data_IF_870509527492
#
_entry.id   IF_870509527492
#
_cell.length_a   1.000
_cell.length_b   1.000
_cell.length_c   1.000
_cell.angle_alpha   90.00
_cell.angle_beta   90.00
_cell.angle_gamma   90.00
#
_symmetry.space_group_name_H-M   'P 1'
#
loop_
_entity.id
_entity.type
_entity.pdbx_description
1 polymer ?
#
# COMPACT_ATOMS: atom_id res chain seq x y z
N UNK A 1 -11.41 -22.32 36.42
CA UNK A 1 -9.86 -23.12 35.47
C UNK A 1 -10.45 -22.86 34.01
N UNK A 2 -11.21 -22.81 33.54
CA UNK A 2 -11.86 -22.29 32.10
C UNK A 2 -11.36 -20.97 31.58
N UNK A 3 -12.04 -20.29 32.28
CA UNK A 3 -11.79 -18.71 31.88
C UNK A 3 -10.35 -18.24 32.10
N UNK A 4 -9.42 -18.77 33.05
CA UNK A 4 -7.96 -18.76 32.97
C UNK A 4 -6.67 -18.87 32.15
N UNK A 5 -7.42 -20.24 31.73
CA UNK A 5 -6.75 -20.32 30.54
C UNK A 5 -7.20 -19.84 29.03
N UNK A 6 -8.60 -19.37 29.22
CA UNK A 6 -8.89 -18.23 27.85
C UNK A 6 -8.17 -17.03 27.94
N UNK A 7 -8.30 -16.29 28.98
CA UNK A 7 -7.56 -15.41 29.37
C UNK A 7 -6.03 -15.66 29.15
N UNK A 8 -5.50 -16.59 29.22
CA UNK A 8 -3.63 -16.40 28.87
C UNK A 8 -3.77 -17.08 27.40
N UNK A 9 -4.80 -17.43 26.56
CA UNK A 9 -4.56 -18.06 25.18
C UNK A 9 -4.72 -16.62 24.24
N UNK A 10 -5.93 -15.65 24.77
CA UNK A 10 -6.00 -14.31 24.54
C UNK A 10 -4.64 -13.14 24.52
N UNK A 11 -3.91 -13.23 25.44
CA UNK A 11 -3.28 -12.66 25.74
C UNK A 11 -1.97 -13.45 24.84
N UNK A 12 -1.50 -14.53 24.90
CA UNK A 12 -0.30 -15.11 23.65
C UNK A 12 -0.73 -15.33 22.49
N UNK A 13 -1.93 -15.42 22.01
CA UNK A 13 -2.27 -14.66 20.69
C UNK A 13 -2.02 -13.06 20.48
N UNK A 14 -2.42 -12.03 21.42
CA UNK A 14 -2.16 -10.62 21.02
C UNK A 14 -1.02 -10.56 20.91
N UNK A 15 0.50 -11.25 22.02
CA UNK A 15 1.48 -10.75 22.01
C UNK A 15 2.60 -11.34 20.44
N UNK A 16 1.77 -12.75 19.94
CA UNK A 16 2.51 -13.06 18.92
C UNK A 16 1.86 -12.41 17.31
N UNK A 17 1.05 -12.01 17.64
CA UNK A 17 0.53 -11.04 16.40
C UNK A 17 0.95 -9.30 16.63
N UNK A 18 1.62 -9.12 17.82
CA UNK A 18 2.24 -7.96 17.52
C UNK A 18 3.69 -8.24 17.36
N UNK A 19 4.41 -9.08 17.72
CA UNK A 19 5.88 -9.80 17.12
C UNK A 19 6.30 -9.60 15.57
N UNK A 20 4.69 -10.20 14.67
CA UNK A 20 4.83 -10.78 13.64
C UNK A 20 4.38 -8.73 12.67
N UNK A 21 4.09 -8.15 13.02
CA UNK A 21 4.41 -7.45 12.54
C UNK A 21 5.28 -6.42 12.64
N UNK A 22 6.42 -6.40 13.36
CA UNK A 22 7.53 -5.68 13.35
C UNK A 22 8.75 -6.68 12.51
N UNK A 23 8.25 -7.89 11.91
CA UNK A 23 9.53 -8.29 10.93
C UNK A 23 9.61 -7.54 9.84
N UNK A 24 11.61 -7.41 9.05
CA UNK A 24 11.75 -6.11 8.34
C UNK A 24 11.67 -7.05 7.16
N UNK A 25 10.79 -5.95 5.74
CA UNK A 25 10.88 -6.67 4.54
C UNK A 25 12.05 -7.63 3.95
N UNK A 26 11.70 -8.71 3.12
CA UNK A 26 12.51 -9.35 2.51
C UNK A 26 12.86 -8.73 1.33
N UNK A 27 11.85 -7.58 0.62
CA UNK A 27 12.51 -6.99 -0.51
C UNK A 27 11.67 -5.34 -0.29
N UNK A 28 12.73 -4.77 -1.39
CA UNK A 28 12.87 -3.30 -1.37
C UNK A 28 11.32 -2.67 -1.33
N UNK A 29 11.12 -2.19 -0.50
CA UNK A 29 9.66 -1.11 -0.71
C UNK A 29 9.93 0.65 -0.73
N UNK A 30 9.14 0.83 -1.79
CA UNK A 30 8.68 1.95 -1.79
C UNK A 30 7.53 2.54 -2.12
N UNK A 31 7.25 3.61 -1.01
CA UNK A 31 6.00 4.20 -0.61
C UNK A 31 6.42 5.79 -1.13
N UNK A 32 5.11 6.38 -1.97
CA UNK A 32 5.52 7.83 -2.37
C UNK A 32 4.74 8.39 -1.57
N UNK A 33 5.09 9.37 -0.70
CA UNK A 33 5.12 10.07 0.32
C UNK A 33 3.95 11.47 -0.38
N UNK A 34 4.53 12.24 -1.39
CA UNK A 34 3.96 13.19 -2.76
C UNK A 34 4.78 12.93 -3.72
N UNK A 35 3.13 12.33 -4.64
CA UNK A 35 3.55 12.39 -5.77
C UNK A 35 3.28 13.84 -6.73
N UNK A 36 4.51 14.12 -7.89
CA UNK A 36 3.68 15.86 -8.36
C UNK A 36 3.05 14.88 -9.47
N UNK A 37 1.95 15.69 -9.83
CA UNK A 37 1.27 15.44 -11.05
C UNK A 37 2.46 15.29 -12.92
N UNK A 38 1.58 14.41 -13.37
CA UNK A 38 2.37 13.99 -14.33
C UNK A 38 2.63 15.49 -15.85
N UNK A 39 1.37 16.53 -15.44
CA UNK A 39 1.59 17.50 -16.38
C UNK A 39 2.44 18.45 -15.73
N UNK A 40 2.86 18.53 -14.32
CA UNK A 40 3.83 19.10 -13.73
C UNK A 40 5.21 18.92 -14.03
N UNK A 41 5.41 17.38 -14.05
CA UNK A 41 6.36 16.45 -14.29
C UNK A 41 7.37 16.37 -15.45
N UNK A 42 7.93 17.58 -16.04
CA UNK A 42 8.74 17.99 -16.59
C UNK A 42 9.84 16.90 -17.13
N UNK A 43 10.40 16.21 -16.23
CA UNK A 43 11.41 15.76 -16.43
C UNK A 43 11.51 14.13 -15.36
N UNK A 44 11.60 13.11 -15.46
CA UNK A 44 11.83 11.87 -14.75
C UNK A 44 13.24 11.53 -14.39
N UNK A 45 13.63 11.17 -13.23
CA UNK A 45 15.24 10.49 -12.71
C UNK A 45 15.20 8.96 -13.90
N UNK A 46 16.41 9.01 -14.40
CA UNK A 46 16.49 7.55 -15.42
C UNK A 46 17.98 7.34 -14.50
N UNK A 47 19.01 6.34 -15.62
CA UNK A 47 19.65 5.86 -15.34
C UNK A 47 20.70 6.81 -16.18
N UNK A 48 22.08 6.94 -15.20
CA UNK A 48 22.93 7.67 -15.89
C UNK A 48 22.38 9.23 -15.29
N UNK A 49 21.67 9.75 -14.82
CA UNK A 49 21.38 11.07 -14.63
C UNK A 49 22.11 11.62 -12.85
N UNK A 50 22.12 12.64 -12.82
CA UNK A 50 22.92 13.03 -11.77
C UNK A 50 21.85 13.39 -10.55
N UNK A 51 21.24 13.12 -9.72
CA UNK A 51 20.44 13.28 -8.90
C UNK A 51 20.88 14.36 -7.88
N UNK A 52 20.12 15.31 -7.27
CA UNK A 52 20.66 16.23 -5.94
C UNK A 52 19.45 15.90 -4.97
N UNK A 53 19.33 15.34 -3.52
CA UNK A 53 18.74 14.95 -3.03
C UNK A 53 18.85 15.34 -1.52
N UNK A 54 17.71 15.76 -1.02
CA UNK A 54 17.46 15.45 0.49
C UNK A 54 17.19 14.38 0.82
N UNK A 55 17.70 14.04 2.15
CA UNK A 55 17.42 12.68 2.52
C UNK A 55 17.48 12.59 4.26
N UNK A 56 16.09 11.84 4.75
CA UNK A 56 17.29 11.62 6.06
C UNK A 56 16.70 10.11 6.53
N UNK A 57 18.03 9.14 7.16
CA UNK A 57 17.78 7.80 7.15
C UNK A 57 17.60 7.19 9.00
N UNK A 58 16.98 6.16 8.71
CA UNK A 58 16.50 5.97 10.47
C UNK A 58 16.91 3.96 10.27
N UNK A 59 17.00 3.86 10.92
CA UNK A 59 17.24 2.15 11.74
C UNK A 59 15.35 1.45 11.45
N UNK A 60 15.27 0.82 11.03
CA UNK A 60 13.52 -0.01 11.11
C UNK A 60 13.35 -0.23 12.20
N UNK A 61 14.40 -1.35 13.60
CA UNK A 61 13.85 -1.73 14.19
C UNK A 61 14.04 -0.77 15.54
N UNK A 62 14.78 0.23 15.64
CA UNK A 62 14.97 1.39 16.70
C UNK A 62 14.05 2.76 15.67
N UNK A 63 13.84 2.58 14.94
CA UNK A 63 13.76 4.37 14.53
C UNK A 63 14.90 5.56 14.63
N UNK A 64 15.87 4.94 14.84
CA UNK A 64 17.08 5.59 15.38
C UNK A 64 17.69 5.96 13.98
N UNK A 65 17.96 7.88 14.23
CA UNK A 65 18.16 8.37 12.85
C UNK A 65 20.17 8.29 12.68
N UNK A 66 20.45 7.84 11.74
CA UNK A 66 21.94 7.66 11.90
C UNK A 66 22.55 8.70 10.93
N UNK A 67 21.62 9.24 9.61
CA UNK A 67 22.64 10.34 9.21
C UNK A 67 21.12 11.19 8.50
N UNK A 68 21.21 12.37 8.40
CA UNK A 68 20.26 13.28 7.59
C UNK A 68 21.64 14.58 6.57
N UNK A 69 20.82 14.44 5.29
CA UNK A 69 21.19 15.82 4.41
C UNK A 69 20.93 17.26 5.42
N UNK A 70 19.86 17.18 5.96
CA UNK A 70 18.95 18.11 6.36
C UNK A 70 19.97 18.67 7.68
N UNK A 71 20.39 18.34 8.47
CA UNK A 71 21.64 18.55 9.55
C UNK A 71 22.37 19.24 8.77
N UNK A 72 22.72 18.92 7.44
CA UNK A 72 24.01 19.16 6.69
C UNK A 72 23.79 20.55 6.18
N UNK A 73 22.21 21.20 5.95
CA UNK A 73 21.51 21.91 5.06
C UNK A 73 22.44 21.67 4.07
N UNK A 74 22.59 20.40 3.17
CA UNK A 74 23.64 20.28 1.87
C UNK A 74 23.28 19.34 1.44
N UNK A 75 21.90 19.10 0.23
CA UNK A 75 21.84 17.64 -0.83
C UNK A 75 22.94 16.97 -1.35
N UNK A 76 22.68 15.04 -1.13
CA UNK A 76 23.78 14.77 -1.36
C UNK A 76 23.79 14.49 -2.89
N UNK A 77 24.74 14.89 -3.86
CA UNK A 77 24.74 14.76 -5.61
C UNK A 77 25.07 13.17 -5.63
N UNK A 78 24.68 12.49 -6.44
CA UNK A 78 24.95 11.19 -6.84
C UNK A 78 24.38 10.50 -8.03
N UNK A 79 25.59 9.96 -9.06
CA UNK A 79 24.65 9.33 -10.02
C UNK A 79 24.02 8.13 -9.96
N UNK A 80 22.45 8.42 -10.12
CA UNK A 80 21.66 7.08 -10.51
C UNK A 80 22.33 5.74 -11.42
N UNK A 81 22.06 4.91 -10.78
CA UNK A 81 21.94 3.46 -11.21
C UNK A 81 23.74 3.11 -11.74
N UNK A 82 24.42 3.58 -11.17
CA UNK A 82 26.07 3.70 -11.27
C UNK A 82 26.14 2.75 -10.20
N UNK A 83 25.49 2.33 -9.21
CA UNK A 83 26.33 1.24 -7.87
C UNK A 83 27.31 2.53 -7.40
N UNK A 84 26.91 3.81 -7.59
CA UNK A 84 27.77 4.88 -6.40
C UNK A 84 26.65 5.03 -4.58
N UNK A 85 25.84 4.87 -4.99
CA UNK A 85 25.17 4.62 -3.75
C UNK A 85 24.69 3.02 -3.38
N UNK A 86 23.98 2.96 -2.34
CA UNK A 86 23.46 2.00 -1.85
C UNK A 86 22.36 1.11 -2.84
N UNK A 87 22.47 -0.16 -3.02
CA UNK A 87 21.51 -0.67 -4.40
C UNK A 87 19.86 -0.41 -4.62
N UNK A 88 19.73 -0.43 -3.41
CA UNK A 88 18.20 0.16 -2.90
C UNK A 88 18.30 1.68 -3.29
N UNK A 89 18.82 2.44 -3.31
CA UNK A 89 18.67 3.95 -3.68
C UNK A 89 18.60 3.46 -5.34
N UNK A 90 19.52 2.96 -5.95
CA UNK A 90 19.15 2.56 -7.33
C UNK A 90 18.33 2.44 -8.57
N UNK A 91 17.26 1.26 -7.52
CA UNK A 91 16.48 1.14 -7.32
C UNK A 91 15.18 1.74 -7.23
N UNK A 92 15.01 2.67 -5.95
CA UNK A 92 13.86 2.90 -5.49
C UNK A 92 13.68 4.26 -5.87
N UNK A 93 14.68 5.25 -6.63
CA UNK A 93 14.80 6.17 -7.16
C UNK A 93 14.70 6.51 -8.36
N UNK A 94 14.13 5.55 -9.50
CA UNK A 94 13.74 5.80 -10.88
C UNK A 94 12.56 6.05 -11.01
N UNK A 95 12.14 6.73 -12.39
CA UNK A 95 11.13 7.43 -12.29
C UNK A 95 10.08 8.83 -11.67
N UNK A 96 11.33 9.18 -10.83
CA UNK A 96 11.31 10.33 -9.90
C UNK A 96 10.94 11.81 -10.45
N UNK A 97 9.74 12.71 -10.34
CA UNK A 97 9.84 14.05 -10.79
C UNK A 97 10.49 14.92 -9.71
N UNK A 98 11.21 15.66 -10.37
CA UNK A 98 11.43 16.92 -9.29
C UNK A 98 10.26 17.46 -8.30
N UNK A 99 10.83 17.66 -6.64
CA UNK A 99 9.93 17.82 -5.78
C UNK A 99 9.16 16.56 -5.49
N UNK A 100 9.24 15.57 -5.90
CA UNK A 100 8.52 14.05 -5.54
C UNK A 100 9.09 13.34 -4.00
N UNK A 101 8.45 12.91 -3.17
CA UNK A 101 8.54 12.39 -1.78
C UNK A 101 8.46 11.00 -1.79
N UNK A 102 9.78 10.10 -1.63
CA UNK A 102 9.18 8.58 -0.95
C UNK A 102 10.15 8.11 0.41
N UNK A 103 9.10 6.83 0.60
CA UNK A 103 9.62 6.61 1.80
C UNK A 103 10.64 5.39 1.24
N UNK A 104 11.82 4.62 1.45
CA UNK A 104 12.56 3.45 1.10
C UNK A 104 12.55 2.73 2.32
N UNK A 105 12.27 1.45 2.50
CA UNK A 105 12.40 0.57 3.40
C UNK A 105 13.49 -0.81 2.30
N UNK A 106 14.56 -0.49 2.73
CA UNK A 106 15.76 -0.95 2.29
C UNK A 106 16.13 -2.45 3.08
N UNK A 107 16.03 -3.58 2.76
CA UNK A 107 16.31 -4.79 3.39
C UNK A 107 18.01 -4.88 3.00
N UNK A 108 19.10 -5.51 4.34
CA UNK A 108 20.26 -5.29 4.15
C UNK A 108 21.20 -5.35 3.17
N UNK A 109 20.80 -6.56 2.33
CA UNK A 109 21.69 -6.90 1.07
C UNK A 109 20.66 -5.85 -0.07
N UNK A 110 20.35 -4.98 0.03
CA UNK A 110 20.19 -3.83 -1.07
C UNK A 110 20.69 -2.98 0.12
N UNK A 111 21.12 -2.89 0.95
CA UNK A 111 21.74 -1.66 1.75
C UNK A 111 23.42 -1.84 2.37
N UNK A 112 24.33 -2.19 3.52
CA UNK A 112 25.03 -2.49 3.77
C UNK A 112 25.83 -3.98 4.26
N UNK A 113 24.37 -4.72 3.74
CA UNK A 113 24.41 -5.92 4.11
C UNK A 113 24.74 -6.24 5.77
N UNK A 114 25.73 -7.52 5.81
CA UNK A 114 26.11 -8.08 6.90
C UNK A 114 27.20 -7.10 7.65
N UNK A 115 27.94 -6.69 6.99
CA UNK A 115 29.07 -5.57 7.24
C UNK A 115 28.73 -4.60 8.01
N UNK A 116 27.30 -3.80 7.90
CA UNK A 116 27.18 -2.22 8.41
C UNK A 116 28.24 -1.32 7.53
N UNK A 117 28.07 -0.20 8.52
CA UNK A 117 28.53 0.87 8.23
C UNK A 117 29.03 1.71 9.65
N UNK A 118 30.33 1.92 9.24
CA UNK A 118 30.93 2.11 10.58
C UNK A 118 30.55 2.05 11.90
N UNK A 119 30.12 3.08 13.04
CA UNK A 119 29.20 2.51 14.34
C UNK A 119 28.18 2.53 13.99
N UNK A 120 27.35 3.45 13.37
CA UNK A 120 25.82 3.75 12.96
C UNK A 120 24.76 3.21 12.21
N UNK A 121 25.68 1.97 11.64
CA UNK A 121 24.69 0.99 11.06
C UNK A 121 25.05 -0.44 10.54
N UNK A 122 24.71 -1.09 12.09
CA UNK A 122 25.18 -2.23 12.42
C UNK A 122 25.08 -3.40 11.48
N UNK A 123 25.43 -4.31 10.90
CA UNK A 123 25.42 -5.56 10.41
C UNK A 123 23.84 -5.88 10.35
N UNK A 124 23.40 -6.42 8.77
CA UNK A 124 22.14 -6.80 9.08
C UNK A 124 21.03 -6.33 9.16
N UNK A 125 21.69 -4.61 9.35
CA UNK A 125 20.56 -3.68 9.51
C UNK A 125 19.15 -3.17 8.65
N UNK A 126 18.00 -3.50 8.32
CA UNK A 126 17.17 -2.90 7.59
C UNK A 126 17.34 -1.25 7.75
N UNK A 127 17.00 -0.86 6.43
CA UNK A 127 17.20 0.66 6.54
C UNK A 127 15.89 1.51 6.55
N UNK A 128 15.61 2.62 6.90
CA UNK A 128 14.12 3.05 6.44
C UNK A 128 15.08 4.70 5.42
N UNK A 129 14.53 4.92 4.57
CA UNK A 129 14.85 6.49 3.81
C UNK A 129 13.57 7.66 3.79
N UNK A 130 13.26 8.48 4.20
CA UNK A 130 12.82 9.44 3.81
C UNK A 130 13.57 10.49 2.86
N UNK A 131 13.30 10.48 1.45
CA UNK A 131 14.09 11.12 0.65
C UNK A 131 12.94 12.14 -0.24
N UNK A 132 13.61 13.58 -1.25
CA UNK A 132 13.08 14.36 -1.47
C UNK A 132 14.02 14.66 -2.72
N UNK A 133 13.26 14.28 -3.82
CA UNK A 133 14.49 14.77 -5.09
C UNK A 133 14.09 16.09 -5.36
N UNK A 134 15.61 16.98 -4.93
CA UNK A 134 15.42 18.53 -5.22
C UNK A 134 16.12 19.31 -6.57
N UNK A 135 16.87 17.83 -7.79
CA UNK A 135 17.22 18.24 -9.24
C UNK A 135 17.49 16.76 -9.66
N UNK A 136 17.77 17.27 -10.96
CA UNK A 136 17.90 16.54 -12.18
C UNK A 136 18.91 16.55 -13.19
N UNK A 137 19.77 16.91 -12.88
CA UNK A 137 21.61 17.08 -14.02
C UNK A 137 21.22 15.84 -14.96
N UNK A 138 21.28 16.10 -16.48
CA UNK A 138 21.92 15.42 -17.36
C UNK A 138 23.14 14.81 -16.88
N UNK A 139 23.25 13.61 -16.93
CA UNK A 139 24.24 13.11 -17.53
C UNK A 139 24.86 12.86 -18.16
N UNK A 140 26.21 13.56 -18.90
CA UNK A 140 27.04 13.62 -19.74
C UNK A 140 27.20 12.33 -20.43
N UNK A 141 27.30 11.08 -19.86
CA UNK A 141 27.38 10.16 -19.86
C UNK A 141 26.19 9.64 -21.01
N UNK A 142 26.01 9.62 -21.99
CA UNK A 142 25.59 8.82 -23.50
C UNK A 142 25.75 7.43 -22.96
N UNK A 143 24.56 7.21 -21.79
CA UNK A 143 24.13 5.42 -21.89
C UNK A 143 23.30 5.41 -23.01
N UNK A 144 23.38 4.41 -23.82
CA UNK A 144 22.63 4.51 -25.33
C UNK A 144 21.21 4.24 -24.77
N UNK A 145 20.29 5.14 -25.00
CA UNK A 145 19.03 4.43 -24.39
C UNK A 145 18.83 3.25 -24.93
N UNK A 146 18.78 2.72 -24.26
CA UNK A 146 18.36 0.77 -24.48
C UNK A 146 16.95 0.85 -24.80
N UNK A 147 16.74 0.95 -26.11
CA UNK A 147 15.53 0.96 -26.64
C UNK A 147 14.21 0.54 -25.91
N UNK A 148 14.00 1.04 -24.65
CA UNK A 148 12.51 1.15 -23.89
C UNK A 148 11.80 1.98 -25.01
N UNK A 149 11.24 1.18 -25.82
CA UNK A 149 9.91 1.81 -26.50
C UNK A 149 9.08 2.02 -24.91
N UNK A 150 8.28 3.25 -26.10
CA UNK A 150 7.21 3.70 -24.57
C UNK A 150 6.34 2.88 -24.50
N UNK A 151 6.75 1.38 -23.92
CA UNK A 151 5.20 0.34 -23.37
C UNK A 151 5.19 0.97 -21.89
N UNK A 152 4.24 1.98 -21.59
CA UNK A 152 4.17 2.41 -20.08
C UNK A 152 3.85 1.02 -19.60
N UNK A 153 3.69 1.03 -18.74
CA UNK A 153 3.09 -0.22 -17.59
C UNK A 153 1.73 -0.62 -18.31
N UNK A 154 1.40 -1.70 -18.97
CA UNK A 154 -0.03 -1.62 -20.03
C UNK A 154 -0.77 -1.61 -18.95
N UNK A 155 -0.93 -0.16 -19.34
CA UNK A 155 -2.73 0.53 -19.01
C UNK A 155 -3.98 -0.20 -19.66
N UNK A 156 -3.93 -1.52 -19.61
CA UNK A 156 -5.08 -2.00 -19.80
C UNK A 156 -5.37 -3.12 -19.13
N UNK A 157 -5.92 -3.05 -17.70
CA UNK A 157 -6.84 -4.19 -17.64
C UNK A 157 -7.77 -4.74 -18.27
N UNK A 158 -8.19 -4.43 -19.34
CA UNK A 158 -8.41 -5.13 -20.67
C UNK A 158 -6.76 -6.23 -21.49
N UNK A 159 -5.64 -5.94 -21.09
CA UNK A 159 -4.96 -7.32 -21.44
C UNK A 159 -4.33 -8.41 -20.70
N UNK A 160 -4.51 -7.56 -19.22
CA UNK A 160 -4.05 -8.72 -18.48
C UNK A 160 -5.66 -9.72 -18.34
N UNK A 161 -6.54 -8.81 -18.83
CA UNK A 161 -8.21 -9.60 -18.71
C UNK A 161 -7.77 -11.20 -20.28
N UNK A 162 -7.13 -10.38 -21.06
CA UNK A 162 -7.05 -10.78 -22.26
C UNK A 162 -6.11 -12.19 -22.25
N UNK A 163 -5.22 -12.87 -21.34
CA UNK A 163 -4.56 -13.46 -20.88
C UNK A 163 -5.19 -14.49 -19.86
N UNK A 164 -6.53 -13.76 -19.08
CA UNK A 164 -6.84 -14.75 -18.19
C UNK A 164 -7.33 -16.18 -19.25
N UNK A 165 -6.57 -17.66 -18.76
CA UNK A 165 -7.16 -18.80 -19.32
C UNK A 165 -7.82 -19.12 -18.26
N UNK A 166 -9.89 -19.08 -19.37
CA UNK A 166 -10.75 -19.26 -17.90
C UNK A 166 -11.02 -20.33 -18.07
N UNK A 167 -10.15 -21.08 -18.86
CA UNK A 167 -10.54 -23.07 -18.78
C UNK A 167 -9.32 -23.28 -17.86
N UNK A 168 -8.79 -23.00 -17.42
CA UNK A 168 -7.74 -23.39 -16.05
C UNK A 168 -8.40 -24.28 -15.11
N UNK A 169 -8.23 -25.53 -14.90
CA UNK A 169 -9.36 -26.49 -14.14
C UNK A 169 -8.79 -25.48 -12.40
N UNK A 170 -8.31 -24.72 -11.99
CA UNK A 170 -7.94 -24.08 -10.99
C UNK A 170 -9.46 -22.74 -10.84
N UNK A 171 -9.58 -21.98 -12.25
CA UNK A 171 -10.68 -21.49 -12.75
C UNK A 171 -11.99 -21.83 -12.68
N UNK A 172 -12.09 -22.64 -13.04
CA UNK A 172 -13.45 -23.29 -13.36
C UNK A 172 -14.13 -24.07 -11.52
N UNK A 173 -13.18 -24.32 -11.06
CA UNK A 173 -13.20 -24.87 -9.78
C UNK A 173 -13.46 -23.68 -8.72
N UNK A 174 -12.33 -22.41 -9.10
CA UNK A 174 -13.26 -21.30 -8.25
C UNK A 174 -14.36 -20.43 -8.53
N UNK A 175 -14.83 -20.00 -9.79
CA UNK A 175 -16.24 -19.89 -10.05
C UNK A 175 -17.44 -20.62 -9.75
N UNK A 176 -16.98 -21.99 -9.49
CA UNK A 176 -17.65 -23.73 -9.42
C UNK A 176 -18.13 -23.44 -8.29
N UNK A 177 -17.41 -23.04 -6.99
CA UNK A 177 -17.69 -22.71 -5.49
C UNK A 177 -18.26 -21.47 -5.40
N UNK A 178 -17.79 -20.52 -6.01
CA UNK A 178 -18.26 -19.18 -6.05
C UNK A 178 -19.98 -18.93 -6.14
N UNK A 179 -20.33 -19.64 -7.61
CA UNK A 179 -21.96 -19.64 -7.71
C UNK A 179 -22.66 -21.27 -6.72
N UNK A 180 -22.10 -22.13 -6.23
CA UNK A 180 -22.78 -22.50 -5.14
C UNK A 180 -22.59 -21.83 -3.93
N UNK A 181 -22.08 -21.40 -3.49
CA UNK A 181 -22.05 -20.78 -2.18
C UNK A 181 -23.11 -19.17 -2.64
N UNK A 182 -23.14 -18.84 -3.89
CA UNK A 182 -24.34 -17.76 -4.10
C UNK A 182 -25.54 -18.37 -4.39
N UNK A 183 -25.90 -19.29 -5.08
CA UNK A 183 -26.99 -20.35 -4.74
C UNK A 183 -27.58 -20.91 -3.50
N UNK A 184 -26.39 -21.29 -2.67
CA UNK A 184 -27.00 -21.46 -1.09
C UNK A 184 -27.43 -20.21 -0.47
N UNK A 185 -27.05 -19.27 -0.23
CA UNK A 185 -27.24 -18.17 -0.05
C UNK A 185 -28.71 -17.45 -0.49
N UNK A 186 -28.62 -17.75 -1.79
CA UNK A 186 -30.23 -17.32 -1.94
C UNK A 186 -31.05 -18.50 -2.01
N UNK A 187 -31.20 -19.52 -1.62
CA UNK A 187 -31.93 -20.47 -1.19
C UNK A 187 -32.36 -20.24 0.73
N UNK A 188 -31.23 -20.14 1.09
CA UNK A 188 -31.57 -19.67 2.54
C UNK A 188 -32.86 -18.15 2.42
N UNK A 189 -31.88 -17.09 2.00
CA UNK A 189 -33.06 -16.26 2.13
C UNK A 189 -34.44 -16.23 1.10
N UNK A 190 -34.48 -17.24 0.15
CA UNK A 190 -36.11 -17.92 0.53
C UNK A 190 -36.71 -18.90 0.56
N UNK A 191 -36.18 -19.44 1.76
CA UNK A 191 -36.55 -19.87 2.74
C UNK A 191 -36.76 -19.63 3.83
N UNK A 192 -36.45 -17.91 3.91
CA UNK A 192 -36.95 -17.45 4.96
C UNK A 192 -38.61 -16.55 4.71
N UNK A 193 -38.67 -16.70 3.89
CA UNK A 193 -40.29 -15.49 3.31
C UNK A 193 -41.45 -16.45 3.36
N UNK A 194 -42.30 -16.68 4.98
CA UNK A 194 -43.22 -17.79 4.52
C UNK A 194 -43.83 -16.79 6.06
N UNK A 195 -45.27 -16.61 5.59
CA UNK A 195 -46.61 -15.85 6.24
C UNK A 195 -46.83 -16.48 7.39
N UNK A 196 -47.60 -15.76 8.10
CA UNK A 196 -49.27 -15.56 8.85
C UNK A 196 -49.68 -14.20 9.24
N UNK A 197 -50.07 -13.50 8.62
CA UNK A 197 -51.58 -13.73 8.43
C UNK A 197 -52.67 -13.13 9.78
N UNK A 198 -53.27 -11.87 9.86
CA UNK A 198 -53.99 -11.41 10.80
C UNK A 198 -55.11 -11.86 11.13
N UNK A 199 -55.77 -11.41 12.14
CA UNK A 199 -57.16 -11.29 12.32
C UNK A 199 -57.51 -10.91 13.98
N UNK A 200 -59.10 -10.06 14.03
CA UNK A 200 -59.38 -8.92 14.92
C UNK A 200 -60.50 -9.26 15.97
N UNK A 201 -61.06 -8.21 16.81
CA UNK A 201 -61.13 -7.40 17.38
C UNK A 201 -61.96 -7.41 18.67
N UNK A 202 -61.71 -7.24 19.87
CA UNK A 202 -62.30 -6.46 20.87
C UNK A 202 -61.86 -5.48 21.49
N UNK A 203 -62.34 -4.20 21.85
CA UNK A 203 -63.43 -3.17 22.13
C UNK A 203 -63.13 -3.09 24.17
N UNK A 204 -63.04 -2.24 24.53
CA UNK A 204 -63.47 -1.00 24.09
C UNK A 204 -62.46 0.29 25.46
N UNK A 205 -62.71 1.58 24.82
CA UNK A 205 -63.20 2.69 25.75
C UNK A 205 -62.25 4.19 25.61
N UNK A 206 -63.78 4.69 24.83
CA UNK A 206 -64.31 6.00 24.86
C UNK A 206 -63.25 6.71 25.39
N UNK A 207 -63.28 8.26 24.30
CA UNK A 207 -63.60 9.45 25.03
C UNK A 207 -62.64 10.45 23.65
N UNK A 208 -63.83 11.02 22.63
CA UNK A 208 -64.34 12.09 22.75
C UNK A 208 -63.65 13.56 22.75
N UNK A 209 -64.51 14.24 21.76
CA UNK A 209 -63.87 15.67 21.61
C UNK A 209 -63.32 15.73 20.14
N UNK A 210 -63.60 16.30 18.53
CA UNK A 210 -64.15 17.15 18.42
C UNK A 210 -63.81 18.32 17.57
N UNK A 211 -64.54 18.13 16.05
CA UNK A 211 -63.69 19.20 15.46
C UNK A 211 -62.84 19.98 14.67
N UNK A 212 -62.36 20.35 13.41
CA UNK A 212 -63.24 20.52 12.74
C UNK A 212 -62.81 21.11 11.41
N UNK A 213 -62.81 20.64 10.05
CA UNK A 213 -62.80 21.22 8.90
C UNK A 213 -61.06 22.17 8.31
N UNK A 214 -61.18 22.06 7.53
CA UNK A 214 -61.32 21.94 5.86
C UNK A 214 -60.68 22.77 4.82
N UNK A 215 -60.69 22.08 3.67
CA UNK A 215 -60.04 22.71 2.27
C UNK A 215 -58.29 23.10 2.05
N UNK A 216 -57.79 22.22 1.09
CA UNK A 216 -57.84 22.48 -0.58
C UNK A 216 -57.55 24.31 -0.85
N UNK A 217 -56.42 24.31 -1.18
CA UNK A 217 -56.08 24.06 -2.85
C UNK A 217 -54.92 24.50 -3.18
N UNK A 218 -53.78 24.21 -4.04
CA UNK A 218 -52.72 25.10 -4.90
C UNK A 218 -51.73 25.33 -4.23
#
# INVERSE_FOLDING_TARGET
>A
MRVLHIVFAVLAISVSIAHALKEPPKYLQIGVKKRIPDEECTKRSRDGDVLSMHYTGTLFNSGEKFDSSLDRNQPLEFTLGTGRVIKGWDQGLKNMCIGEKRRLVIPPELGYGDRGAGSAIPGGATLVFDVELVDIKEGTHHYPASGHKNNGPPNSILEALKNLDYQSPVFLGTVGILVALLGLVARAALSSGGTKKAGPPAGTKKAASTSKSKKVKE
#
